data_IF_967326615808
#
_entry.id   IF_967326615808
#
_cell.length_a   1.000
_cell.length_b   1.000
_cell.length_c   1.000
_cell.angle_alpha   90.00
_cell.angle_beta   90.00
_cell.angle_gamma   90.00
#
_symmetry.space_group_name_H-M   'P 1'
#
loop_
_entity.id
_entity.type
_entity.pdbx_description
1 polymer ?
#
# COMPACT_ATOMS: atom_id res chain seq x y z
N UNK A 1 10.52 12.37 16.89
CA UNK A 1 11.47 12.25 15.61
C UNK A 1 11.50 10.99 15.42
N UNK A 2 10.81 10.44 14.38
CA UNK A 2 10.87 8.90 14.13
C UNK A 2 11.83 8.24 13.79
N UNK A 3 11.79 7.42 14.01
CA UNK A 3 13.01 6.37 14.26
C UNK A 3 12.60 5.58 12.47
N UNK A 4 10.99 5.52 12.53
CA UNK A 4 10.49 4.95 11.45
C UNK A 4 10.89 5.88 9.75
N UNK A 5 10.92 6.84 9.29
CA UNK A 5 11.47 7.23 8.91
C UNK A 5 12.90 7.70 8.52
N UNK A 6 13.64 7.64 9.47
CA UNK A 6 15.23 7.84 9.09
C UNK A 6 15.77 6.10 8.74
N UNK A 7 14.91 5.06 9.35
CA UNK A 7 14.88 3.70 8.79
C UNK A 7 14.86 3.60 7.05
N UNK A 8 13.46 3.82 6.77
CA UNK A 8 12.92 4.04 5.29
C UNK A 8 13.99 4.61 4.23
N UNK A 9 14.41 5.89 4.27
CA UNK A 9 15.46 6.75 3.79
C UNK A 9 16.99 5.25 3.91
N UNK A 10 17.43 5.24 4.52
CA UNK A 10 18.64 4.27 4.68
C UNK A 10 17.88 2.91 3.61
N UNK A 11 16.78 2.39 3.27
CA UNK A 11 16.79 1.32 2.86
C UNK A 11 16.80 1.81 1.55
N UNK A 12 16.27 3.39 1.35
CA UNK A 12 16.17 3.71 0.00
C UNK A 12 17.69 3.96 -0.81
N UNK A 13 18.56 4.43 0.05
CA UNK A 13 20.11 4.37 -0.44
C UNK A 13 20.33 3.38 -0.30
N UNK A 14 20.27 2.47 0.25
CA UNK A 14 21.01 1.01 0.02
C UNK A 14 20.65 0.31 -0.93
N UNK A 15 19.45 0.42 -1.61
CA UNK A 15 18.84 -0.10 -2.81
C UNK A 15 19.61 0.97 -4.33
N UNK A 16 19.62 2.31 -3.99
CA UNK A 16 19.99 3.02 -4.79
C UNK A 16 21.67 2.82 -4.77
N UNK A 17 22.83 2.83 -4.01
CA UNK A 17 23.66 2.54 -3.54
C UNK A 17 24.10 0.72 -4.59
N UNK A 18 23.19 -0.51 -4.29
CA UNK A 18 23.62 -1.22 -4.76
C UNK A 18 23.21 -1.36 -6.32
N UNK A 19 22.54 -0.31 -6.72
CA UNK A 19 22.44 0.00 -8.41
C UNK A 19 23.75 0.59 -8.68
N UNK A 20 24.06 1.71 -8.14
CA UNK A 20 25.48 2.90 -8.63
C UNK A 20 26.95 1.65 -8.72
N UNK A 21 26.96 0.52 -8.20
CA UNK A 21 27.70 -0.11 -7.90
C UNK A 21 27.84 -1.49 -9.11
N UNK A 22 26.46 -1.68 -9.68
CA UNK A 22 26.63 -2.23 -11.14
C UNK A 22 27.27 -2.05 -12.27
N UNK A 23 28.21 -2.98 -12.61
CA UNK A 23 28.83 -2.43 -14.43
C UNK A 23 28.24 -2.05 -15.04
N UNK A 24 26.88 -2.36 -15.50
CA UNK A 24 25.78 -2.48 -16.32
C UNK A 24 24.95 -0.86 -16.34
N UNK A 25 24.51 -0.42 -15.48
CA UNK A 25 23.69 0.05 -14.73
C UNK A 25 24.22 1.57 -15.36
N UNK A 26 23.57 2.80 -16.17
CA UNK A 26 23.98 3.91 -16.61
C UNK A 26 23.76 4.76 -15.57
N UNK A 27 23.91 6.33 -15.36
CA UNK A 27 23.89 6.97 -14.72
C UNK A 27 21.88 7.22 -14.58
N UNK A 28 21.69 7.62 -16.07
CA UNK A 28 20.69 7.79 -16.06
C UNK A 28 19.24 6.79 -15.83
N UNK A 29 19.83 5.52 -15.52
CA UNK A 29 18.67 4.74 -14.84
C UNK A 29 18.76 4.89 -13.54
N UNK A 30 20.13 4.94 -13.15
CA UNK A 30 20.02 5.08 -11.46
C UNK A 30 18.86 6.48 -10.74
N UNK A 31 19.28 7.53 -11.99
CA UNK A 31 18.19 8.62 -11.77
C UNK A 31 16.96 8.06 -11.92
N UNK A 32 16.71 7.79 -12.45
CA UNK A 32 15.24 6.73 -12.67
C UNK A 32 14.83 6.12 -11.37
N UNK A 33 15.64 4.99 -11.18
CA UNK A 33 15.42 4.36 -10.01
C UNK A 33 15.30 5.26 -8.59
N UNK A 34 16.55 6.28 -8.19
CA UNK A 34 15.44 7.25 -7.15
C UNK A 34 14.84 7.69 -7.44
N UNK A 35 14.03 8.61 -8.34
CA UNK A 35 13.18 9.26 -8.46
C UNK A 35 11.68 8.36 -8.56
N UNK A 36 11.66 7.05 -9.09
CA UNK A 36 10.54 6.01 -8.42
C UNK A 36 10.57 5.76 -7.13
N UNK A 37 12.03 4.96 -6.38
CA UNK A 37 11.73 4.95 -5.07
C UNK A 37 11.39 6.18 -3.96
N UNK A 38 11.91 7.29 -4.09
CA UNK A 38 11.69 8.50 -3.70
C UNK A 38 9.93 8.88 -3.80
N UNK A 39 9.19 8.62 -4.61
CA UNK A 39 7.69 9.10 -5.12
C UNK A 39 7.02 7.82 -4.28
N UNK A 40 7.30 6.83 -4.79
CA UNK A 40 6.52 5.56 -3.95
C UNK A 40 6.28 6.01 -2.60
N UNK A 41 8.00 6.03 -2.02
CA UNK A 41 8.07 5.90 -0.46
C UNK A 41 7.37 7.16 0.13
N UNK A 42 7.01 8.62 -0.54
CA UNK A 42 6.14 9.68 -0.61
C UNK A 42 4.91 9.52 -0.25
N UNK A 43 4.32 8.43 -1.05
CA UNK A 43 2.93 8.13 -1.32
C UNK A 43 2.97 6.99 0.16
N UNK A 44 3.48 6.10 0.26
CA UNK A 44 3.53 5.30 1.44
C UNK A 44 3.18 5.79 2.44
N UNK A 45 4.46 7.00 2.88
CA UNK A 45 4.86 7.44 4.08
C UNK A 45 3.35 7.98 4.43
N UNK A 46 2.78 8.78 3.60
CA UNK A 46 1.66 9.54 3.96
C UNK A 46 0.32 8.75 4.59
N UNK A 47 0.51 7.86 3.66
CA UNK A 47 -0.94 6.74 4.06
C UNK A 47 -0.46 5.96 5.27
N UNK A 48 0.46 5.41 5.40
CA UNK A 48 0.59 4.98 6.50
C UNK A 48 0.61 5.81 7.87
N UNK A 49 1.40 7.20 7.80
CA UNK A 49 1.11 7.70 8.77
C UNK A 49 -0.89 8.48 8.89
N UNK A 50 -1.30 8.24 7.74
CA UNK A 50 -3.43 8.73 8.23
C UNK A 50 -3.61 7.22 8.93
N UNK A 51 -3.11 5.77 8.35
CA UNK A 51 -3.54 4.34 8.83
C UNK A 51 -3.34 4.89 10.40
N UNK A 52 -1.65 5.07 10.86
CA UNK A 52 -1.47 4.95 12.44
C UNK A 52 -2.15 5.89 13.46
N UNK A 53 -2.28 7.21 12.76
CA UNK A 53 -3.45 8.40 12.95
C UNK A 53 -4.88 7.47 13.67
N UNK A 54 -5.31 7.09 12.88
CA UNK A 54 -6.40 6.19 12.69
C UNK A 54 -6.43 5.43 14.21
N UNK A 55 -5.31 4.46 14.03
CA UNK A 55 -5.16 3.26 15.35
C UNK A 55 -5.11 4.12 16.47
N UNK A 56 -4.10 5.42 16.46
CA UNK A 56 -3.55 5.87 17.67
C UNK A 56 -4.95 6.92 18.52
N UNK A 57 -5.70 7.31 17.42
CA UNK A 57 -6.76 8.20 17.56
C UNK A 57 -7.91 7.04 18.84
N UNK A 58 -8.52 8.80 19.90
CA UNK A 58 -9.56 8.08 20.53
C UNK A 58 -10.63 8.59 19.96
N UNK A 59 -10.69 8.76 18.60
CA UNK A 59 -11.90 8.81 18.02
C UNK A 59 -12.48 7.85 17.14
N UNK A 60 -13.43 7.32 16.73
CA UNK A 60 -14.20 6.20 16.48
C UNK A 60 -14.22 6.00 15.02
N UNK A 61 -13.10 5.58 14.47
CA UNK A 61 -12.73 5.43 12.83
C UNK A 61 -13.70 4.52 12.26
N UNK A 62 -13.86 4.99 10.88
CA UNK A 62 -15.06 4.32 10.05
C UNK A 62 -14.24 3.52 9.15
N UNK A 63 -15.12 2.29 9.10
CA UNK A 63 -14.30 1.89 7.86
C UNK A 63 -14.69 2.13 6.32
N UNK A 64 -15.54 3.15 5.81
CA UNK A 64 -15.02 3.82 4.90
C UNK A 64 -13.57 4.46 4.91
N UNK A 65 -13.79 5.01 6.07
CA UNK A 65 -12.40 6.20 6.16
C UNK A 65 -11.20 4.97 5.56
N UNK A 66 -10.96 3.69 6.43
CA UNK A 66 -9.99 3.25 6.04
C UNK A 66 -9.89 2.80 4.41
N UNK A 67 -11.20 2.53 3.77
CA UNK A 67 -11.24 2.16 2.50
C UNK A 67 -10.71 3.40 2.22
N UNK A 68 -10.98 4.72 2.16
CA UNK A 68 -10.85 5.59 1.65
C UNK A 68 -9.18 5.92 1.82
N UNK A 69 -8.91 5.91 2.50
CA UNK A 69 -7.07 6.18 2.73
C UNK A 69 -6.70 4.97 1.73
N UNK A 70 -7.04 4.00 1.71
CA UNK A 70 -6.77 2.45 1.07
C UNK A 70 -6.61 3.15 -0.52
N UNK A 71 -7.95 3.23 -0.99
CA UNK A 71 -8.01 4.08 -2.35
C UNK A 71 -7.36 5.08 -2.49
N UNK A 72 -7.13 6.32 -1.89
CA UNK A 72 -6.53 7.49 -2.20
C UNK A 72 -4.38 7.11 -2.50
N UNK A 73 -4.35 5.87 -1.53
CA UNK A 73 -3.05 4.99 -1.77
C UNK A 73 -2.57 4.74 -3.38
N UNK A 74 -3.73 3.81 -3.11
CA UNK A 74 -4.30 2.80 -4.49
C UNK A 74 -3.96 3.95 -6.20
N UNK A 75 -4.89 5.05 -5.83
CA UNK A 75 -4.80 6.08 -7.09
C UNK A 75 -3.73 6.92 -7.25
N UNK A 76 -3.08 7.32 -6.31
CA UNK A 76 -1.86 7.68 -6.31
C UNK A 76 -0.48 6.84 -6.83
N UNK A 77 -0.39 5.92 -6.34
CA UNK A 77 0.32 4.18 -6.93
C UNK A 77 0.48 4.42 -8.82
N UNK A 78 -0.91 4.18 -8.96
CA UNK A 78 -1.65 3.91 -10.01
C UNK A 78 -1.64 4.94 -11.19
N UNK A 79 -1.32 6.39 -10.73
CA UNK A 79 -1.52 7.10 -11.66
C UNK A 79 0.34 7.32 -11.95
N UNK A 80 1.25 7.05 -10.69
CA UNK A 80 2.80 7.42 -10.77
C UNK A 80 2.94 5.93 -11.82
N UNK A 81 2.20 4.94 -11.62
CA UNK A 81 2.99 3.39 -12.56
C UNK A 81 2.85 3.78 -13.77
N UNK A 82 1.25 4.55 -13.96
CA UNK A 82 0.91 4.83 -15.50
C UNK A 82 1.95 5.61 -16.00
N UNK A 83 2.42 6.57 -15.17
CA UNK A 83 3.39 7.34 -16.35
C UNK A 83 5.14 6.82 -16.53
N UNK A 84 5.40 6.03 -15.43
CA UNK A 84 6.74 5.12 -15.15
C UNK A 84 6.60 4.04 -16.37
N UNK A 85 5.28 2.99 -16.59
CA UNK A 85 5.34 2.15 -16.85
C UNK A 85 4.05 1.98 -18.35
N UNK A 86 4.39 3.15 -19.28
CA UNK A 86 3.12 3.29 -19.81
C UNK A 86 2.50 2.27 -20.36
N UNK A 87 2.96 0.88 -20.80
CA UNK A 87 2.88 -0.14 -21.81
C UNK A 87 2.65 -1.16 -21.24
N UNK A 88 2.44 -1.33 -19.42
CA UNK A 88 1.92 -1.93 -19.11
C UNK A 88 0.52 -2.06 -18.22
N UNK A 89 -0.17 -3.35 -18.79
CA UNK A 89 -1.50 -3.20 -18.09
C UNK A 89 -1.50 -3.98 -16.67
N UNK A 90 -1.44 -2.78 -15.71
CA UNK A 90 -1.48 -2.91 -14.67
C UNK A 90 -2.60 -2.34 -14.20
N UNK A 91 -3.78 -3.24 -13.65
CA UNK A 91 -4.81 -2.94 -12.52
C UNK A 91 -4.25 -2.80 -11.05
N UNK A 92 -3.90 -1.80 -10.79
CA UNK A 92 -3.73 -1.27 -9.22
C UNK A 92 -5.24 -0.77 -9.28
N UNK A 93 -6.59 -1.33 -9.56
CA UNK A 93 -8.04 -0.49 -9.16
C UNK A 93 -8.13 -0.55 -8.01
N UNK A 94 -8.54 0.85 -7.24
CA UNK A 94 -8.99 0.98 -6.54
C UNK A 94 -10.70 0.36 -6.12
N UNK A 95 -11.01 -0.25 -4.51
CA UNK A 95 -11.90 -0.35 -4.11
C UNK A 95 -13.21 0.52 -4.62
N UNK A 96 -14.24 -0.23 -5.12
CA UNK A 96 -15.41 0.75 -5.79
C UNK A 96 -16.39 0.43 -4.66
N UNK A 97 -16.63 1.43 -3.65
CA UNK A 97 -17.83 1.59 -3.01
C UNK A 97 -19.92 1.95 -3.85
N UNK A 98 -19.96 0.69 -3.90
CA UNK A 98 -21.28 0.64 -4.79
C UNK A 98 -22.53 1.72 -3.93
N UNK A 99 -22.87 2.26 -2.84
CA UNK A 99 -23.13 3.14 -2.38
C UNK A 99 -22.98 3.84 -1.47
N UNK A 100 -23.91 5.07 -1.13
CA UNK A 100 -23.80 6.24 -0.17
C UNK A 100 -23.79 5.92 0.80
N UNK A 101 -24.30 5.00 1.17
CA UNK A 101 -24.40 4.16 2.80
C UNK A 101 -23.90 3.65 3.86
N UNK A 102 -23.48 3.60 5.12
CA UNK A 102 -22.01 2.75 5.67
C UNK A 102 -22.26 1.46 5.04
N UNK A 103 -20.83 0.92 5.27
CA UNK A 103 -20.64 -0.45 4.55
C UNK A 103 -20.89 -1.04 5.87
N UNK A 104 -21.18 -2.19 6.25
CA UNK A 104 -21.47 -2.91 7.33
C UNK A 104 -19.90 -4.04 7.37
N UNK A 105 -19.09 -4.50 8.27
CA UNK A 105 -18.12 -5.40 8.66
C UNK A 105 -18.27 -6.92 7.42
N UNK A 106 -18.99 -7.29 6.84
CA UNK A 106 -19.14 -8.13 5.97
C UNK A 106 -18.93 -8.12 4.75
N UNK A 107 -19.28 -6.67 4.36
CA UNK A 107 -19.10 -5.24 3.20
C UNK A 107 -17.39 -5.25 2.86
N UNK A 108 -17.50 -5.07 4.20
CA UNK A 108 -15.93 -4.83 4.21
C UNK A 108 -14.68 -5.64 4.15
N UNK A 109 -15.14 -6.97 4.89
CA UNK A 109 -14.52 -8.02 4.51
C UNK A 109 -14.65 -8.33 2.79
N UNK A 110 -15.59 -8.40 2.42
CA UNK A 110 -15.77 -8.31 0.73
C UNK A 110 -14.82 -7.94 -0.27
N UNK A 111 -15.23 -6.62 0.29
CA UNK A 111 -14.42 -5.76 -0.33
C UNK A 111 -12.67 -6.17 -0.09
N UNK A 112 -12.03 -6.16 0.58
CA UNK A 112 -10.95 -6.33 0.71
C UNK A 112 -10.52 -7.75 0.05
N UNK A 113 -11.70 -8.77 0.50
CA UNK A 113 -11.11 -10.00 0.00
C UNK A 113 -11.12 -10.38 -1.87
N UNK A 114 -12.37 -9.47 -2.19
CA UNK A 114 -12.29 -8.97 -3.65
C UNK A 114 -10.89 -8.60 -4.07
N UNK A 115 -10.70 -7.39 -3.11
CA UNK A 115 -9.44 -6.54 -4.07
C UNK A 115 -7.79 -7.33 -3.56
N UNK A 116 -7.85 -8.33 -3.13
CA UNK A 116 -6.86 -9.12 -2.52
C UNK A 116 -7.34 -10.60 -4.27
N UNK A 117 -8.06 -10.53 -4.48
CA UNK A 117 -8.00 -11.39 -5.74
C UNK A 117 -7.93 -13.09 -5.33
N UNK A 118 -8.51 -13.79 -6.39
CA UNK A 118 -8.47 -15.72 -6.26
C UNK A 118 -7.14 -15.70 -6.12
N UNK A 119 -6.39 -14.84 -6.49
CA UNK A 119 -4.67 -15.53 -6.33
C UNK A 119 -4.04 -15.26 -5.16
N UNK A 120 -5.10 -14.54 -3.83
CA UNK A 120 -4.27 -14.12 -2.89
C UNK A 120 -3.15 -13.37 -3.02
N UNK A 121 -3.48 -12.19 -3.99
CA UNK A 121 -2.51 -11.35 -4.67
C UNK A 121 -1.28 -11.01 -3.46
N UNK A 122 -1.53 -9.98 -2.30
CA UNK A 122 -1.37 -9.64 -1.29
C UNK A 122 -0.94 -10.75 -0.05
N UNK A 123 -1.38 -12.01 -0.08
CA UNK A 123 -1.31 -13.06 0.76
C UNK A 123 -1.75 -12.80 2.51
N UNK A 124 -3.34 -11.98 2.08
CA UNK A 124 -4.34 -11.37 3.28
C UNK A 124 -5.21 -12.13 3.63
N UNK A 125 -5.38 -13.76 3.06
CA UNK A 125 -6.43 -14.47 3.37
C UNK A 125 -6.52 -15.16 4.66
N UNK A 126 -5.39 -15.30 5.61
CA UNK A 126 -5.21 -15.90 6.83
C UNK A 126 -5.88 -14.48 7.76
N UNK A 127 -5.72 -13.51 7.46
CA UNK A 127 -5.92 -12.65 8.68
C UNK A 127 -7.57 -11.59 7.55
N UNK A 128 -7.82 -11.82 7.13
CA UNK A 128 -9.29 -12.05 6.67
C UNK A 128 -10.38 -12.77 6.86
N UNK A 129 -9.71 -14.29 7.23
CA UNK A 129 -10.70 -15.37 8.16
C UNK A 129 -10.68 -14.98 9.46
N UNK A 130 -9.44 -14.18 9.99
CA UNK A 130 -9.29 -13.90 11.44
C UNK A 130 -10.40 -13.12 11.59
N UNK A 131 -10.67 -11.79 11.04
CA UNK A 131 -11.08 -10.68 10.96
C UNK A 131 -12.98 -11.29 10.66
N UNK A 132 -13.40 -12.14 9.93
CA UNK A 132 -14.49 -12.46 9.61
C UNK A 132 -15.23 -13.31 11.07
N UNK A 133 -14.23 -13.90 11.76
CA UNK A 133 -14.66 -14.36 13.23
C UNK A 133 -14.87 -13.09 14.47
N UNK A 134 -14.49 -12.15 13.95
CA UNK A 134 -14.49 -10.86 15.11
C UNK A 134 -15.96 -10.24 14.42
N UNK A 135 -16.85 -10.33 13.41
CA UNK A 135 -17.43 -9.98 13.37
C UNK A 135 -18.64 -9.67 14.56
N UNK A 136 -19.28 -8.28 14.32
CA UNK A 136 -20.04 -7.80 15.48
C UNK A 136 -19.15 -7.52 16.87
N UNK A 137 -17.88 -7.76 16.85
CA UNK A 137 -16.77 -7.45 18.06
C UNK A 137 -16.76 -5.98 18.19
N UNK A 138 -16.86 -5.30 19.10
CA UNK A 138 -16.50 -4.17 19.63
C UNK A 138 -14.90 -3.61 18.98
N UNK A 139 -13.92 -4.52 18.94
CA UNK A 139 -12.78 -3.83 17.97
C UNK A 139 -12.04 -4.05 16.69
N UNK A 140 -13.51 -4.86 15.73
CA UNK A 140 -13.73 -4.78 14.64
C UNK A 140 -13.12 -3.47 13.67
N UNK A 141 -13.00 -2.76 13.90
CA UNK A 141 -12.76 -1.28 12.71
C UNK A 141 -10.96 -1.13 13.26
N UNK A 142 -10.83 -1.70 14.59
CA UNK A 142 -9.64 -1.42 14.81
C UNK A 142 -8.68 -2.28 14.29
N UNK A 143 -9.06 -3.88 14.20
CA UNK A 143 -8.56 -5.10 13.09
C UNK A 143 -8.34 -4.91 11.80
N UNK A 144 -9.52 -4.25 11.15
CA UNK A 144 -9.58 -3.60 9.85
C UNK A 144 -8.54 -2.54 9.85
N UNK A 145 -8.58 -1.59 10.48
CA UNK A 145 -6.90 -0.49 10.70
C UNK A 145 -6.08 -1.79 10.25
N UNK A 146 -5.03 -2.41 11.14
CA UNK A 146 -3.77 -3.05 10.74
C UNK A 146 -4.21 -3.57 9.92
N UNK A 147 -5.12 -4.44 9.55
CA UNK A 147 -4.40 -5.27 8.13
C UNK A 147 -5.11 -4.07 6.95
N UNK A 148 -5.22 -2.99 7.21
CA UNK A 148 -5.28 -2.20 5.75
C UNK A 148 -3.59 -1.59 6.05
N UNK A 149 -3.06 -1.41 6.93
CA UNK A 149 -1.64 -1.05 7.23
C UNK A 149 -0.59 -1.88 6.71
N UNK A 150 -0.62 -3.49 7.33
CA UNK A 150 -0.09 -4.63 6.39
C UNK A 150 -0.16 -4.89 4.93
N UNK A 151 -1.53 -4.66 4.49
CA UNK A 151 -1.95 -4.51 3.00
C UNK A 151 -0.82 -3.14 1.98
N UNK A 152 -0.97 -2.02 2.60
CA UNK A 152 -0.35 -0.89 2.05
C UNK A 152 1.07 -1.53 2.12
N UNK A 153 1.96 -1.67 3.44
CA UNK A 153 3.32 -2.39 3.14
C UNK A 153 3.42 -3.64 2.23
N UNK A 154 2.31 -4.23 2.16
CA UNK A 154 2.93 -5.32 0.89
C UNK A 154 2.73 -4.89 -0.03
N UNK A 155 1.78 -4.06 -0.65
CA UNK A 155 1.85 -3.25 -1.89
C UNK A 155 2.67 -2.13 -2.12
N UNK A 156 3.66 -1.47 -1.05
CA UNK A 156 4.70 -0.96 -1.25
C UNK A 156 6.04 -2.09 -1.57
N UNK A 157 5.71 -2.93 -1.34
CA UNK A 157 7.01 -3.84 -1.18
C UNK A 157 7.09 -4.61 -2.09
N UNK A 158 6.16 -4.61 -2.93
CA UNK A 158 6.05 -4.90 -4.35
C UNK A 158 6.13 -4.50 -5.27
N UNK A 159 5.79 -2.77 -5.13
CA UNK A 159 6.36 -1.93 -5.71
C UNK A 159 8.28 -1.48 -5.69
N UNK A 160 8.53 -1.52 -4.82
CA UNK A 160 9.93 -1.24 -4.26
C UNK A 160 10.84 -2.70 -5.03
N UNK A 161 10.30 -4.07 -5.58
CA UNK A 161 10.98 -4.64 -6.06
C UNK A 161 10.72 -4.56 -7.58
N UNK A 162 9.75 -3.73 -8.48
CA UNK A 162 10.08 -3.23 -9.18
C UNK A 162 10.67 -2.49 -10.01
N UNK A 163 11.73 -1.66 -9.13
CA UNK A 163 12.79 -0.93 -9.46
C UNK A 163 13.14 -1.98 -10.55
N UNK A 164 13.97 -3.34 -10.56
CA UNK A 164 14.73 -4.13 -11.42
C UNK A 164 14.01 -3.52 -12.94
N UNK A 165 12.47 -3.48 -13.13
CA UNK A 165 12.13 -3.19 -14.41
C UNK A 165 12.18 -1.92 -15.35
N UNK A 166 13.23 -1.23 -13.98
CA UNK A 166 13.78 0.43 -14.83
C UNK A 166 15.24 0.29 -15.36
N UNK A 167 16.05 -0.80 -14.77
CA UNK A 167 16.85 -1.67 -15.29
C UNK A 167 17.79 -1.96 -16.26
N UNK A 168 16.24 -2.69 -16.23
CA UNK A 168 16.92 -3.86 -17.13
C UNK A 168 16.49 -3.46 -19.02
#
# INVERSE_FOLDING_TARGET
MNNTTSNSYEYISNIIEFYRIQPRIQDLQIEKVEEYLLVMNAHYQNSIQEIEACIDSQEPISMEELVDILNSYLNMVGEELSKIFPNEEREIAPIHLHSKHEISEIQAIELYRNFNGSKNLYRINEQLTALEKDIYEGDFVNKLAVLTEDLLSRINSDLIVKVDDLVG
#
